data_IF_303429949645
#
_entry.id   IF_303429949645
#
_cell.length_a   1.000
_cell.length_b   1.000
_cell.length_c   1.000
_cell.angle_alpha   90.00
_cell.angle_beta   90.00
_cell.angle_gamma   90.00
#
_symmetry.space_group_name_H-M   'P 1'
#
loop_
_entity.id
_entity.type
_entity.pdbx_description
1 polymer ?
#
# COMPACT_ATOMS: atom_id res chain seq x y z
N UNK A 1 -6.02 -6.83 29.36
CA UNK A 1 -5.95 -5.99 28.30
C UNK A 1 -5.50 -5.16 28.78
N UNK A 2 -4.27 -4.43 28.11
CA UNK A 2 -3.89 -3.12 27.81
C UNK A 2 -5.08 -2.27 27.23
N UNK A 3 -5.42 -1.11 27.68
CA UNK A 3 -6.40 -0.07 27.19
C UNK A 3 -5.35 0.63 26.26
N UNK A 4 -5.75 1.25 24.99
CA UNK A 4 -4.99 2.09 24.02
C UNK A 4 -5.08 3.79 25.01
N UNK A 5 -4.19 4.02 25.27
CA UNK A 5 -3.74 5.31 25.39
C UNK A 5 -4.31 6.64 24.76
N UNK A 6 -3.97 7.73 25.49
CA UNK A 6 -4.38 8.88 24.45
C UNK A 6 -3.09 9.11 24.10
N UNK A 7 -2.15 8.89 24.51
CA UNK A 7 -0.39 8.88 23.67
C UNK A 7 -0.68 7.95 22.54
N UNK A 8 -1.19 7.02 22.72
CA UNK A 8 -1.41 5.50 21.63
C UNK A 8 -1.89 6.46 20.31
N UNK A 9 -2.77 6.53 20.64
CA UNK A 9 -3.66 7.66 19.51
C UNK A 9 -2.95 8.82 18.53
N UNK A 10 -2.36 9.74 20.02
CA UNK A 10 -1.03 10.81 19.12
C UNK A 10 -0.30 9.78 18.18
N UNK A 11 0.29 9.00 18.29
CA UNK A 11 0.91 8.27 17.79
C UNK A 11 0.47 7.67 16.44
N UNK A 12 -0.56 7.17 16.48
CA UNK A 12 -1.30 6.19 15.40
C UNK A 12 -1.62 7.54 14.48
N UNK A 13 -2.21 8.53 14.87
CA UNK A 13 -2.45 9.61 14.14
C UNK A 13 -0.78 10.26 13.36
N UNK A 14 -0.16 10.48 14.05
CA UNK A 14 0.64 11.25 13.15
C UNK A 14 1.63 9.93 11.92
N UNK A 15 1.85 8.84 12.58
CA UNK A 15 2.23 7.94 11.64
C UNK A 15 1.47 7.49 10.81
N UNK A 16 0.00 7.61 10.57
CA UNK A 16 -1.24 7.27 10.06
C UNK A 16 -1.30 8.78 8.91
N UNK A 17 -0.57 10.07 9.58
CA UNK A 17 -0.69 11.07 8.34
C UNK A 17 0.48 10.65 7.76
N UNK A 18 1.60 10.10 7.90
CA UNK A 18 2.96 10.32 7.28
C UNK A 18 2.63 9.17 6.12
N UNK A 19 2.04 7.77 6.93
CA UNK A 19 1.82 6.88 5.85
C UNK A 19 0.66 7.43 4.54
N UNK A 20 -0.27 8.43 4.89
CA UNK A 20 -1.37 9.00 4.17
C UNK A 20 -0.60 9.77 2.67
N UNK A 21 0.25 10.76 3.29
CA UNK A 21 1.08 11.57 2.93
C UNK A 21 2.47 11.08 1.79
N UNK A 22 2.69 9.54 1.85
CA UNK A 22 3.95 9.23 1.73
C UNK A 22 3.35 8.45 0.14
N UNK A 23 1.90 7.70 0.33
CA UNK A 23 0.86 7.17 -0.48
C UNK A 23 0.51 8.02 -1.54
N UNK A 24 0.37 9.69 -0.89
CA UNK A 24 -0.37 10.24 -1.86
C UNK A 24 0.66 11.19 -2.90
N UNK A 25 1.97 11.07 -2.55
CA UNK A 25 3.12 11.63 -3.01
C UNK A 25 3.39 10.59 -4.14
N UNK A 26 3.29 9.10 -4.40
CA UNK A 26 3.29 7.87 -5.44
C UNK A 26 2.34 8.45 -6.09
N UNK A 27 0.70 8.25 -5.72
CA UNK A 27 -0.24 8.52 -6.56
C UNK A 27 0.11 9.34 -7.11
N UNK A 28 0.38 11.04 -6.76
CA UNK A 28 0.57 11.92 -7.56
C UNK A 28 1.48 12.08 -8.28
N UNK A 29 2.56 11.06 -8.38
CA UNK A 29 3.89 11.23 -9.14
C UNK A 29 3.26 10.07 -10.65
N UNK A 30 2.39 8.86 -9.97
CA UNK A 30 2.37 7.80 -11.53
C UNK A 30 1.06 8.48 -12.41
N UNK A 31 0.09 9.26 -11.53
CA UNK A 31 -1.25 10.01 -12.28
C UNK A 31 -0.63 10.71 -13.67
N UNK A 32 0.49 11.29 -13.85
CA UNK A 32 1.31 12.60 -14.48
C UNK A 32 1.31 11.93 -15.58
N UNK A 33 1.20 10.45 -15.91
CA UNK A 33 1.17 9.63 -17.34
C UNK A 33 -0.13 8.86 -16.68
N UNK A 34 -1.33 9.35 -17.60
CA UNK A 34 -2.30 8.18 -17.55
C UNK A 34 -2.48 6.74 -18.76
N UNK A 35 -2.48 5.99 -18.14
CA UNK A 35 -2.84 4.48 -18.89
C UNK A 35 -3.36 3.45 -18.03
N UNK A 36 -4.26 2.23 -18.62
CA UNK A 36 -5.16 1.47 -17.59
C UNK A 36 -4.26 0.87 -16.65
N UNK A 37 -3.16 0.49 -16.64
CA UNK A 37 -2.94 0.07 -15.83
C UNK A 37 -1.69 1.12 -14.78
N UNK A 38 -1.73 2.27 -14.89
CA UNK A 38 -1.64 3.01 -14.20
C UNK A 38 -2.46 3.53 -13.11
N UNK A 39 -3.83 3.97 -14.04
CA UNK A 39 -4.89 4.12 -13.33
C UNK A 39 -5.04 3.18 -12.24
N UNK A 40 -5.42 1.91 -12.98
CA UNK A 40 -5.67 0.84 -11.77
C UNK A 40 -4.48 0.66 -10.34
N UNK A 41 -3.38 0.72 -10.45
CA UNK A 41 -2.07 1.15 -9.45
C UNK A 41 -3.05 2.43 -8.87
N UNK A 42 -3.12 2.79 -9.56
CA UNK A 42 -3.64 4.24 -8.71
C UNK A 42 -5.09 3.67 -7.68
N UNK A 43 -5.60 3.30 -8.27
CA UNK A 43 -7.64 2.47 -7.42
C UNK A 43 -7.10 2.04 -6.51
N UNK A 44 -6.24 1.02 -6.19
CA UNK A 44 -5.54 0.03 -5.87
C UNK A 44 -4.73 0.71 -4.64
N UNK A 45 -4.07 1.69 -4.65
CA UNK A 45 -3.44 2.96 -3.83
C UNK A 45 -4.76 3.23 -3.01
N UNK A 46 -5.69 4.03 -3.67
CA UNK A 46 -6.50 4.65 -2.93
C UNK A 46 -7.42 3.83 -1.85
N UNK A 47 -8.15 2.62 -2.77
CA UNK A 47 -8.36 1.65 -1.77
C UNK A 47 -8.08 1.17 -0.71
N UNK A 48 -7.01 0.91 -0.25
CA UNK A 48 -6.26 0.18 0.80
C UNK A 48 -5.31 1.21 1.38
N UNK A 49 -5.29 2.81 1.10
CA UNK A 49 -4.54 3.29 1.65
C UNK A 49 -5.27 4.18 2.76
N UNK A 50 -6.34 4.81 1.16
CA UNK A 50 -7.26 5.97 1.92
C UNK A 50 -8.58 5.19 2.82
N UNK A 51 -8.94 4.22 1.95
CA UNK A 51 -10.29 3.74 3.01
C UNK A 51 -9.85 3.72 4.47
N UNK A 52 -8.44 3.04 4.65
CA UNK A 52 -7.89 2.93 6.02
C UNK A 52 -8.13 3.84 7.02
N UNK A 53 -6.71 4.70 5.99
CA UNK A 53 -6.74 6.07 6.70
C UNK A 53 -7.77 7.21 6.86
N UNK A 54 -8.93 7.11 6.31
CA UNK A 54 -9.82 7.85 6.57
C UNK A 54 -10.69 7.52 7.65
N UNK A 55 -11.08 6.30 7.75
CA UNK A 55 -11.78 5.53 8.52
C UNK A 55 -11.03 5.91 10.23
N UNK A 56 -9.43 6.23 10.37
CA UNK A 56 -9.03 7.07 10.58
C UNK A 56 -9.10 8.33 11.63
N UNK A 57 -9.53 9.06 10.52
CA UNK A 57 -10.00 10.46 10.40
C UNK A 57 -11.44 10.66 10.80
N UNK A 58 -12.05 9.54 10.77
CA UNK A 58 -13.93 10.24 10.31
C UNK A 58 -14.15 9.63 11.70
N UNK A 59 -13.83 8.91 13.01
CA UNK A 59 -14.25 8.47 14.41
C UNK A 59 -13.74 7.93 15.36
N UNK A 60 -13.25 8.07 16.52
CA UNK A 60 -12.47 7.72 17.50
C UNK A 60 -12.98 6.61 17.63
N UNK A 61 -14.17 6.47 17.57
CA UNK A 61 -14.94 4.75 18.00
C UNK A 61 -14.34 4.00 17.07
N UNK A 62 -14.62 4.39 16.02
CA UNK A 62 -14.17 3.32 14.95
C UNK A 62 -12.93 2.85 14.92
N UNK A 63 -11.66 4.08 15.03
CA UNK A 63 -10.43 3.71 15.56
C UNK A 63 -10.17 2.51 16.51
N UNK A 64 -11.04 2.70 17.43
CA UNK A 64 -10.91 1.88 18.60
C UNK A 64 -11.38 0.25 18.64
N UNK A 65 -12.62 0.71 17.62
CA UNK A 65 -13.28 -1.04 17.61
C UNK A 65 -12.20 -1.46 16.14
N UNK A 66 -11.77 -1.20 15.45
CA UNK A 66 -10.60 -1.57 14.43
C UNK A 66 -9.54 -2.08 15.15
N UNK A 67 -8.56 -1.16 15.99
CA UNK A 67 -7.87 -1.85 17.03
C UNK A 67 -8.23 -3.03 17.78
N UNK A 68 -9.11 -3.31 18.19
CA UNK A 68 -9.65 -4.08 19.33
C UNK A 68 -10.26 -5.45 18.11
N UNK A 69 -10.55 -5.21 17.19
CA UNK A 69 -10.97 -6.46 16.40
C UNK A 69 -9.90 -7.14 15.80
N UNK A 70 -8.92 -6.28 14.92
CA UNK A 70 -7.84 -6.44 14.28
C UNK A 70 -6.52 -7.18 15.39
N UNK A 71 -6.42 -6.11 15.84
CA UNK A 71 -4.99 -5.74 16.77
C UNK A 71 -5.43 -6.15 18.43
N UNK A 72 -6.07 -6.75 18.98
CA UNK A 72 -6.82 -6.64 20.14
C UNK A 72 -6.22 -5.42 21.14
N UNK A 73 -6.72 -4.26 20.55
CA UNK A 73 -5.98 -2.99 21.55
C UNK A 73 -4.60 -3.33 21.05
N UNK A 74 -3.52 -3.24 20.26
CA UNK A 74 -2.36 -2.96 20.31
C UNK A 74 -2.08 -2.00 19.26
N UNK A 75 -1.86 -0.84 20.03
CA UNK A 75 -1.40 0.65 19.15
C UNK A 75 -0.03 0.05 18.57
N UNK A 76 1.25 -0.53 19.08
CA UNK A 76 2.21 -0.91 18.32
C UNK A 76 2.01 -1.44 17.65
N UNK A 77 1.29 -2.31 17.12
CA UNK A 77 0.98 -3.66 15.46
C UNK A 77 0.01 -2.72 14.64
N UNK A 78 -0.52 -1.75 15.30
CA UNK A 78 -1.69 -0.92 13.97
C UNK A 78 -0.16 0.14 13.61
N UNK A 79 0.40 0.16 14.23
CA UNK A 79 1.76 1.36 13.97
C UNK A 79 2.73 0.62 12.61
N UNK A 80 3.33 -0.56 13.38
CA UNK A 80 4.25 -1.68 12.53
C UNK A 80 3.48 -1.67 11.21
N UNK A 81 2.34 -2.13 11.40
CA UNK A 81 1.56 -2.37 9.84
C UNK A 81 1.56 -1.27 8.84
N UNK A 82 1.31 -0.19 9.66
CA UNK A 82 1.68 0.90 8.83
C UNK A 82 2.76 1.52 8.26
N UNK A 83 3.91 1.16 9.33
CA UNK A 83 5.32 1.09 8.75
C UNK A 83 5.80 0.03 7.97
N UNK A 84 5.38 -0.71 7.84
CA UNK A 84 5.52 -2.31 7.19
C UNK A 84 4.89 -1.98 5.64
N UNK A 85 3.53 -1.53 5.49
CA UNK A 85 2.94 -0.86 4.29
C UNK A 85 3.99 -0.40 3.51
N UNK A 86 4.40 1.49 3.81
CA UNK A 86 5.69 2.27 3.48
C UNK A 86 6.39 1.35 3.02
N UNK A 87 7.50 0.22 3.49
CA UNK A 87 8.63 -0.14 3.46
C UNK A 87 7.81 -1.21 1.88
N UNK A 88 7.14 -2.04 2.22
CA UNK A 88 6.70 -2.39 1.01
C UNK A 88 5.88 -2.17 0.09
N UNK A 89 5.92 -0.79 -0.10
CA UNK A 89 5.35 -0.34 -1.38
C UNK A 89 5.66 -0.72 -2.97
N UNK A 90 6.67 -0.77 -2.99
CA UNK A 90 7.35 -1.19 -4.35
C UNK A 90 6.99 -2.58 -4.48
N UNK A 91 6.34 -3.36 -3.59
CA UNK A 91 5.79 -4.87 -3.36
C UNK A 91 4.58 -4.78 -4.26
N UNK A 92 4.00 -3.43 -3.25
CA UNK A 92 2.34 -3.10 -3.66
C UNK A 92 2.60 -2.93 -4.89
N UNK A 93 2.96 -1.74 -5.55
CA UNK A 93 2.99 -1.75 -6.84
C UNK A 93 3.30 -2.54 -8.00
N UNK A 94 4.15 -3.46 -7.72
CA UNK A 94 4.40 -4.90 -8.86
C UNK A 94 3.62 -5.78 -8.52
N UNK A 95 2.65 -6.18 -7.67
CA UNK A 95 1.78 -7.12 -7.33
C UNK A 95 0.58 -6.47 -8.09
N UNK A 96 -0.05 -5.39 -8.07
CA UNK A 96 -1.03 -4.83 -8.78
C UNK A 96 -1.06 -4.73 -10.30
N UNK A 97 0.61 -4.49 -10.48
CA UNK A 97 0.67 -4.00 -11.71
C UNK A 97 0.80 -5.91 -12.43
N UNK A 98 0.95 -6.85 -11.62
CA UNK A 98 1.04 -8.51 -11.81
C UNK A 98 -0.99 -8.78 -11.76
N UNK A 99 -1.26 -8.52 -11.15
CA UNK A 99 -2.86 -8.62 -11.10
C UNK A 99 -3.76 -7.73 -12.22
N UNK A 100 -2.94 -6.83 -12.80
CA UNK A 100 -4.10 -6.13 -13.73
C UNK A 100 -3.74 -7.18 -15.35
N UNK A 101 -2.33 -7.53 -14.99
CA UNK A 101 -1.44 -7.76 -16.52
C UNK A 101 -2.42 -9.64 -16.31
N UNK A 102 -2.35 -10.37 -15.26
CA UNK A 102 -2.92 -11.12 -15.01
C UNK A 102 -4.26 -11.56 -14.71
N UNK A 103 -5.05 -10.99 -14.23
CA UNK A 103 -6.15 -10.85 -13.80
C UNK A 103 -6.67 -11.88 -12.44
N UNK A 104 -6.05 -11.99 -11.66
CA UNK A 104 -5.84 -12.55 -10.30
C UNK A 104 -7.16 -12.78 -9.59
N UNK A 105 -7.65 -11.28 -9.34
CA UNK A 105 -8.65 -10.77 -8.68
C UNK A 105 -8.26 -10.70 -6.95
N UNK A 106 -6.88 -11.20 -7.06
CA UNK A 106 -6.04 -10.87 -5.30
C UNK A 106 -6.95 -10.03 -4.08
N UNK A 107 -6.24 -10.40 -2.94
CA UNK A 107 -6.73 -10.18 -1.89
C UNK A 107 -5.84 -8.89 -2.21
N UNK A 108 -5.90 -7.21 -2.50
CA UNK A 108 -4.94 -5.99 -2.31
C UNK A 108 -4.11 -5.79 -1.21
N UNK A 109 -4.66 -6.06 0.03
CA UNK A 109 -3.55 -6.29 1.22
C UNK A 109 -2.37 -7.06 1.18
N UNK A 110 -2.51 -8.29 0.26
CA UNK A 110 -1.42 -9.44 -0.19
C UNK A 110 -0.64 -8.62 -0.71
N UNK A 111 -0.74 -7.53 -1.64
CA UNK A 111 0.15 -7.16 -2.41
C UNK A 111 1.32 -6.45 -1.54
N UNK A 112 1.29 -5.97 -0.55
CA UNK A 112 2.55 -5.76 0.41
C UNK A 112 3.35 -6.49 0.73
N UNK A 113 2.74 -8.33 0.74
CA UNK A 113 3.56 -9.21 1.33
C UNK A 113 4.24 -10.41 0.13
N UNK A 114 3.58 -10.23 -0.58
CA UNK A 114 3.86 -11.54 -1.74
C UNK A 114 5.11 -11.07 -2.60
N UNK A 115 5.91 -12.21 -2.88
CA UNK A 115 7.03 -11.82 -3.40
C UNK A 115 7.17 -12.35 -4.79
N UNK A 116 7.41 -11.11 -5.60
CA UNK A 116 7.80 -10.28 -6.73
C UNK A 116 8.22 -11.39 -7.71
N UNK A 117 9.04 -12.47 -7.46
CA UNK A 117 10.00 -13.45 -8.26
C UNK A 117 8.63 -14.64 -9.20
N UNK A 118 7.21 -14.75 -8.39
CA UNK A 118 6.76 -16.03 -9.18
C UNK A 118 6.24 -14.89 -10.97
N UNK A 119 6.35 -13.60 -10.62
CA UNK A 119 5.30 -13.09 -11.92
C UNK A 119 6.45 -12.81 -12.44
N UNK A 120 7.74 -12.38 -12.46
CA UNK A 120 8.89 -11.51 -12.93
C UNK A 120 8.90 -12.63 -14.63
N UNK A 121 9.00 -13.53 -14.22
CA UNK A 121 9.61 -14.60 -15.52
C UNK A 121 8.72 -15.01 -16.51
N UNK A 122 7.32 -14.65 -16.12
CA UNK A 122 6.37 -14.57 -17.47
C UNK A 122 6.73 -13.72 -18.47
N UNK A 123 6.16 -14.43 -19.88
CA UNK A 123 6.49 -13.34 -20.88
C UNK A 123 5.73 -12.38 -21.15
N UNK A 124 4.14 -12.18 -20.20
CA UNK A 124 3.28 -10.85 -20.23
C UNK A 124 3.43 -10.06 -19.75
N UNK A 125 4.83 -10.26 -18.56
CA UNK A 125 5.42 -8.98 -17.73
C UNK A 125 5.96 -8.23 -18.66
N UNK A 126 5.68 -6.76 -18.93
CA UNK A 126 6.65 -6.09 -19.67
C UNK A 126 7.18 -5.18 -18.51
N UNK A 127 8.48 -6.02 -18.36
CA UNK A 127 9.45 -5.28 -17.38
C UNK A 127 9.63 -3.29 -17.49
N UNK A 128 9.93 -3.03 -18.71
CA UNK A 128 9.89 -1.58 -18.90
C UNK A 128 8.66 -0.98 -18.96
N UNK A 129 7.20 -1.13 -18.87
CA UNK A 129 6.49 -0.97 -18.53
C UNK A 129 6.56 -0.57 -16.94
N UNK A 130 6.60 -1.24 -16.21
CA UNK A 130 6.65 -1.38 -14.41
C UNK A 130 7.64 -0.95 -13.92
N UNK A 131 8.77 -0.46 -14.59
CA UNK A 131 10.24 0.22 -14.61
C UNK A 131 9.96 1.71 -14.67
N UNK A 132 9.18 1.82 -15.54
CA UNK A 132 8.51 3.28 -16.16
C UNK A 132 7.78 3.59 -14.57
N UNK A 133 6.73 3.18 -14.29
CA UNK A 133 5.68 3.39 -13.08
C UNK A 133 6.66 3.05 -11.62
N UNK A 134 7.53 2.30 -11.58
CA UNK A 134 8.32 2.47 -10.29
C UNK A 134 9.02 3.77 -10.29
N UNK A 135 10.22 4.07 -11.56
CA UNK A 135 10.93 5.51 -11.81
C UNK A 135 9.45 6.25 -11.55
N UNK A 136 8.57 6.57 -11.97
CA UNK A 136 7.89 7.73 -11.56
C UNK A 136 7.23 7.66 -10.00
N UNK A 137 7.48 6.50 -9.33
CA UNK A 137 6.91 6.51 -8.16
C UNK A 137 7.84 6.42 -7.02
N UNK A 138 9.42 6.85 -7.72
CA UNK A 138 10.63 7.02 -7.03
C UNK A 138 11.15 5.92 -6.04
N UNK A 139 11.04 4.87 -7.11
CA UNK A 139 11.32 3.39 -6.48
C UNK A 139 12.21 3.00 -7.34
N UNK A 140 13.49 2.08 -7.01
CA UNK A 140 14.58 0.77 -7.55
C UNK A 140 13.98 -0.12 -8.50
N UNK A 141 14.24 0.24 -9.73
CA UNK A 141 13.98 -0.87 -10.88
C UNK A 141 14.21 -2.57 -10.34
N UNK A 142 13.10 -3.05 -11.45
CA UNK A 142 13.59 -4.36 -11.63
C UNK A 142 14.85 -4.84 -12.47
N UNK A 143 15.41 -5.55 -12.41
CA UNK A 143 16.49 -6.14 -13.20
C UNK A 143 15.83 -6.04 -14.51
N UNK A 144 16.83 -6.25 -15.76
CA UNK A 144 15.97 -6.22 -17.11
C UNK A 144 16.09 -8.00 -17.36
N UNK A 145 15.12 -8.91 -18.13
CA UNK A 145 15.10 -10.11 -18.34
C UNK A 145 16.53 -10.07 -19.19
N UNK A 146 17.02 -11.25 -19.33
CA UNK A 146 18.39 -11.75 -20.05
C UNK A 146 17.95 -12.40 -20.97
#
# INVERSE_FOLDING_TARGET
>A
MNKVTTQDLEEIEKVAKKHKNFFQEIEENISKKSSEVRDFIVEEIRCNVYDINDSLNSDLKDLLTELENYFGNDADSYIDRLQEQMKYARNFIINAYADFVFKYGGISEDYFMNDINEYYQKEEFDVNEINSILEDAKFEKLPLKS
#
